data_IF_805698016747
#
_entry.id   IF_805698016747
#
_cell.length_a   1.000
_cell.length_b   1.000
_cell.length_c   1.000
_cell.angle_alpha   90.00
_cell.angle_beta   90.00
_cell.angle_gamma   90.00
#
_symmetry.space_group_name_H-M   'P 1'
#
loop_
_entity.id
_entity.type
_entity.pdbx_description
1 polymer ?
#
# COMPACT_ATOMS: atom_id res chain seq x y z
N UNK A 1 -6.08 49.29 61.04
CA UNK A 1 -5.18 49.11 59.47
C UNK A 1 -5.42 47.97 58.97
N UNK A 2 -6.54 47.97 57.80
CA UNK A 2 -6.49 46.67 57.19
C UNK A 2 -5.90 46.49 55.85
N UNK A 3 -4.72 45.19 56.15
CA UNK A 3 -3.82 45.10 55.17
C UNK A 3 -4.96 44.47 53.80
N UNK A 4 -5.00 44.89 52.65
CA UNK A 4 -5.33 44.34 51.65
C UNK A 4 -3.98 43.48 50.58
N UNK A 5 -4.16 42.10 50.79
CA UNK A 5 -3.57 40.88 50.05
C UNK A 5 -3.63 41.13 48.27
N UNK A 6 -2.92 41.83 48.08
CA UNK A 6 -3.14 41.77 46.13
C UNK A 6 -2.50 40.48 45.93
N UNK A 7 -3.57 39.30 45.47
CA UNK A 7 -3.47 37.94 44.78
C UNK A 7 -2.84 38.33 42.98
N UNK A 8 -1.89 38.00 42.59
CA UNK A 8 -1.11 38.54 41.49
C UNK A 8 -1.69 36.83 40.80
N UNK A 9 -2.93 36.91 39.50
CA UNK A 9 -3.30 35.54 39.00
C UNK A 9 -2.34 36.11 37.73
N UNK A 10 -1.24 35.45 37.86
CA UNK A 10 -0.44 35.14 36.55
C UNK A 10 -1.07 34.32 35.40
N UNK A 11 -1.78 34.74 34.64
CA UNK A 11 -2.31 34.01 33.42
C UNK A 11 -1.28 33.48 32.57
N UNK A 12 -0.27 32.57 32.55
CA UNK A 12 0.26 31.94 31.65
C UNK A 12 -0.37 31.85 30.34
N UNK A 13 -0.14 32.70 29.54
CA UNK A 13 -0.57 32.20 27.93
C UNK A 13 0.34 31.18 27.50
N UNK A 14 -0.18 30.01 27.74
CA UNK A 14 0.42 29.20 26.71
C UNK A 14 0.40 29.29 24.96
N UNK A 15 1.25 30.05 25.02
CA UNK A 15 1.48 29.87 22.98
C UNK A 15 1.26 28.70 22.82
N UNK A 16 0.45 28.14 22.56
CA UNK A 16 0.09 26.93 21.50
C UNK A 16 0.93 27.10 20.18
N UNK A 17 2.43 26.96 20.00
CA UNK A 17 3.06 27.67 18.70
C UNK A 17 2.26 26.51 17.37
N UNK A 18 1.40 26.90 16.72
CA UNK A 18 0.65 26.59 15.99
C UNK A 18 1.82 26.45 14.73
N UNK A 19 2.50 25.09 14.35
CA UNK A 19 3.75 25.09 13.33
C UNK A 19 2.72 25.39 12.33
N UNK A 20 3.15 26.76 11.63
CA UNK A 20 2.75 27.41 10.16
C UNK A 20 3.41 26.40 9.36
N UNK A 21 2.34 25.00 9.02
CA UNK A 21 2.96 23.91 7.99
C UNK A 21 2.45 24.81 6.66
N UNK A 22 2.73 24.53 5.98
CA UNK A 22 2.09 24.57 4.36
C UNK A 22 0.54 23.84 4.55
N UNK A 23 -0.57 24.96 4.45
CA UNK A 23 -2.11 24.51 4.15
C UNK A 23 -1.92 24.21 2.95
N UNK A 24 -2.57 23.29 2.99
CA UNK A 24 -3.11 22.60 1.28
C UNK A 24 -4.24 23.23 0.65
N UNK A 25 -4.32 23.42 -0.36
CA UNK A 25 -6.04 23.30 -1.14
C UNK A 25 -5.79 22.17 -2.54
N UNK A 26 -7.07 21.67 -2.42
CA UNK A 26 -7.92 20.62 -2.97
C UNK A 26 -7.45 20.98 -4.41
N UNK A 27 -7.57 21.87 -5.19
CA UNK A 27 -7.38 22.22 -6.66
C UNK A 27 -5.99 22.13 -6.88
N UNK A 28 -4.90 22.67 -5.49
CA UNK A 28 -3.96 23.29 -6.03
C UNK A 28 -2.85 21.87 -5.54
N UNK A 29 -2.99 20.73 -4.56
CA UNK A 29 -3.07 19.64 -4.11
C UNK A 29 -1.80 18.91 -3.85
N UNK A 30 -1.69 18.66 -5.77
CA UNK A 30 -0.78 18.03 -6.45
C UNK A 30 0.66 18.87 -6.45
N UNK A 31 0.38 20.08 -6.84
CA UNK A 31 1.62 20.98 -7.37
C UNK A 31 2.01 21.58 -5.73
N UNK A 32 1.07 21.39 -4.95
CA UNK A 32 1.91 21.72 -3.22
C UNK A 32 2.76 20.95 -2.88
N UNK A 33 2.05 19.66 -3.00
CA UNK A 33 2.75 18.28 -2.55
C UNK A 33 4.01 17.87 -3.29
N UNK A 34 4.33 17.92 -4.28
CA UNK A 34 5.62 18.23 -5.39
C UNK A 34 6.81 19.40 -4.41
N UNK A 35 5.94 20.62 -3.79
CA UNK A 35 6.61 21.27 -3.03
C UNK A 35 6.93 20.89 -1.89
N UNK A 36 6.05 19.98 -0.76
CA UNK A 36 6.48 19.63 0.20
C UNK A 36 7.59 19.15 0.81
N UNK A 37 7.91 20.19 2.58
CA UNK A 37 9.32 18.99 2.57
C UNK A 37 8.66 19.20 4.14
N UNK A 38 8.70 17.34 4.91
CA UNK A 38 8.25 17.28 6.38
C UNK A 38 9.14 18.00 7.05
N UNK A 39 8.23 18.13 8.20
CA UNK A 39 9.65 18.92 9.15
C UNK A 39 8.90 17.83 10.46
N UNK A 40 10.07 17.09 11.39
CA UNK A 40 9.99 16.39 12.15
C UNK A 40 9.93 17.30 13.52
N UNK A 41 8.65 17.07 14.43
CA UNK A 41 7.66 17.68 15.40
C UNK A 41 8.09 16.83 16.61
N UNK A 42 8.01 17.61 17.97
CA UNK A 42 8.41 16.43 18.85
C UNK A 42 7.16 15.36 19.29
N UNK A 43 6.28 15.40 18.41
CA UNK A 43 5.20 14.39 18.44
C UNK A 43 5.51 13.35 18.02
N UNK A 44 6.51 13.07 17.32
CA UNK A 44 6.62 12.24 16.14
C UNK A 44 7.78 11.47 16.31
N UNK A 45 8.07 10.26 16.58
CA UNK A 45 9.30 10.06 16.84
C UNK A 45 10.44 9.47 15.46
N UNK A 46 12.01 10.24 15.66
CA UNK A 46 12.46 10.17 14.39
C UNK A 46 12.43 8.84 13.61
N UNK A 47 12.21 7.30 13.84
CA UNK A 47 11.64 6.40 12.75
C UNK A 47 10.47 6.83 12.51
N UNK A 48 9.26 7.10 12.99
CA UNK A 48 8.46 7.36 12.27
C UNK A 48 8.26 8.58 11.24
N UNK A 49 9.40 9.71 11.67
CA UNK A 49 10.02 11.04 10.53
C UNK A 49 10.55 10.59 9.48
N UNK A 50 11.72 10.06 9.76
CA UNK A 50 12.20 9.62 8.60
C UNK A 50 11.40 8.09 7.53
N UNK A 51 10.94 7.47 7.59
CA UNK A 51 9.55 6.66 6.90
C UNK A 51 8.65 7.42 6.47
N UNK A 52 7.79 8.32 7.20
CA UNK A 52 7.33 8.85 6.27
C UNK A 52 8.05 9.75 5.51
N UNK A 53 9.12 10.74 5.53
CA UNK A 53 9.94 11.69 4.63
C UNK A 53 10.34 10.93 3.67
N UNK A 54 10.61 9.63 3.57
CA UNK A 54 10.84 8.64 2.56
C UNK A 54 9.59 7.96 1.78
N UNK A 55 8.71 7.90 2.14
CA UNK A 55 7.22 7.56 1.43
C UNK A 55 6.99 9.33 0.53
N UNK A 56 6.89 10.03 0.88
CA UNK A 56 7.00 11.90 0.53
C UNK A 56 7.91 11.88 -0.68
N UNK A 57 9.01 11.56 -0.34
CA UNK A 57 10.16 11.53 -1.57
C UNK A 57 9.97 10.67 -2.80
N UNK A 58 10.02 8.81 -2.50
CA UNK A 58 9.60 8.19 -3.32
C UNK A 58 8.24 8.46 -4.40
N UNK A 59 6.84 9.12 -3.45
CA UNK A 59 5.79 9.49 -4.32
C UNK A 59 6.02 10.31 -5.42
N UNK A 60 6.96 11.50 -4.89
CA UNK A 60 7.16 12.65 -5.84
C UNK A 60 8.52 12.11 -7.16
N UNK A 61 9.51 11.01 -7.15
CA UNK A 61 10.04 10.65 -7.50
C UNK A 61 9.09 9.52 -8.48
N UNK A 62 8.10 8.65 -7.82
CA UNK A 62 7.46 7.75 -8.50
C UNK A 62 6.36 8.92 -9.74
N UNK A 63 5.60 9.62 -9.40
CA UNK A 63 5.23 11.32 -10.45
C UNK A 63 5.72 11.47 -10.89
N UNK A 64 7.37 11.49 -11.05
CA UNK A 64 8.44 12.32 -12.05
C UNK A 64 8.43 13.45 -11.71
N UNK A 65 8.15 14.17 -10.57
CA UNK A 65 7.78 15.42 -10.06
C UNK A 65 6.76 16.08 -11.33
N UNK A 66 5.69 15.46 -11.82
CA UNK A 66 4.72 16.27 -12.61
C UNK A 66 3.42 15.77 -11.69
N UNK A 67 2.69 17.01 -11.38
CA UNK A 67 1.19 16.96 -11.29
C UNK A 67 0.49 16.23 -11.50
N UNK A 68 0.43 15.66 -13.19
CA UNK A 68 -0.46 15.08 -14.13
C UNK A 68 -0.10 13.01 -13.94
N UNK A 69 0.76 12.79 -12.98
CA UNK A 69 1.09 11.58 -12.92
C UNK A 69 0.44 11.07 -11.48
N UNK A 70 -0.19 11.99 -10.65
CA UNK A 70 -0.67 11.26 -9.80
C UNK A 70 -1.70 10.11 -9.84
N UNK A 71 -1.98 9.00 -9.04
CA UNK A 71 -2.63 7.77 -9.12
C UNK A 71 -3.45 7.74 -7.59
N UNK A 72 -4.30 6.37 -7.83
CA UNK A 72 -4.96 6.18 -6.27
C UNK A 72 -3.31 5.72 -5.53
N UNK A 73 -2.85 4.99 -5.67
CA UNK A 73 -1.80 4.58 -4.33
C UNK A 73 -1.34 5.74 -4.05
N UNK A 74 -1.04 6.69 -4.93
CA UNK A 74 0.23 8.06 -4.65
C UNK A 74 -0.55 8.96 -3.40
N UNK A 75 -1.97 8.62 -3.67
CA UNK A 75 -3.04 9.59 -3.17
C UNK A 75 -3.07 9.02 -1.96
N UNK A 76 -3.14 7.16 -1.49
CA UNK A 76 -2.88 6.98 -0.47
C UNK A 76 -1.26 6.81 0.58
N UNK A 77 -0.37 6.76 -0.31
CA UNK A 77 0.58 7.16 -0.04
C UNK A 77 0.96 8.28 0.60
N UNK A 78 0.48 9.45 0.62
CA UNK A 78 -0.07 10.38 0.94
C UNK A 78 -0.67 10.91 2.07
N UNK A 79 -1.59 10.73 1.88
CA UNK A 79 -2.47 10.24 3.14
C UNK A 79 -1.71 9.64 4.79
N UNK A 80 -0.95 8.28 4.00
CA UNK A 80 -0.75 7.48 5.28
C UNK A 80 0.60 8.29 5.64
N UNK A 81 1.59 8.92 5.27
CA UNK A 81 2.27 9.90 5.56
C UNK A 81 1.58 11.04 6.39
N UNK A 82 0.90 11.36 5.72
CA UNK A 82 0.51 12.77 6.51
C UNK A 82 -0.16 12.57 7.54
N UNK A 83 -0.80 11.06 7.64
CA UNK A 83 -1.43 10.74 9.15
C UNK A 83 0.17 10.28 10.11
N UNK A 84 1.14 9.61 9.76
CA UNK A 84 2.34 9.19 10.30
C UNK A 84 2.73 11.00 10.60
N UNK A 85 3.16 11.66 9.64
CA UNK A 85 3.59 13.13 10.20
C UNK A 85 2.61 13.94 11.04
N UNK A 86 1.48 13.64 11.31
CA UNK A 86 0.57 13.97 12.19
C UNK A 86 0.56 15.81 11.48
N UNK A 87 0.08 15.63 10.12
CA UNK A 87 -0.17 16.92 9.56
C UNK A 87 -1.21 17.55 10.19
N UNK A 88 -1.71 18.80 10.26
CA UNK A 88 -3.01 19.58 10.58
C UNK A 88 -4.81 18.70 10.01
N UNK A 89 -5.28 18.70 10.61
CA UNK A 89 -6.37 17.94 10.70
C UNK A 89 -7.13 18.41 8.78
N UNK A 90 -7.07 19.84 8.31
CA UNK A 90 -7.05 20.06 7.40
C UNK A 90 -6.38 19.57 6.54
N UNK A 91 -5.08 18.97 6.62
CA UNK A 91 -4.17 18.62 5.79
C UNK A 91 -4.43 17.10 4.79
N UNK A 92 -4.73 16.30 6.55
CA UNK A 92 -5.21 15.08 6.42
C UNK A 92 -6.37 14.88 5.68
N UNK A 93 -7.47 15.93 5.64
CA UNK A 93 -8.88 15.63 5.11
C UNK A 93 -8.96 15.80 3.51
N UNK A 94 -8.21 16.40 3.14
CA UNK A 94 -7.42 16.80 1.86
C UNK A 94 -7.71 15.85 1.02
N UNK A 95 -6.06 15.54 1.66
CA UNK A 95 -5.28 14.39 1.59
C UNK A 95 -6.29 13.05 1.30
N UNK A 96 -7.21 13.02 2.36
CA UNK A 96 -8.25 11.97 1.91
C UNK A 96 -9.30 12.07 1.02
N UNK A 97 -9.90 13.32 0.79
CA UNK A 97 -10.45 13.57 -0.15
C UNK A 97 -10.16 13.48 -1.69
N UNK A 98 -8.88 13.72 -1.84
CA UNK A 98 -8.33 13.28 -3.10
C UNK A 98 -8.04 11.64 -3.13
N UNK A 99 -7.98 10.96 -2.10
CA UNK A 99 -7.76 9.65 -2.13
C UNK A 99 -9.35 8.98 -2.70
N UNK A 100 -10.21 9.56 -1.65
CA UNK A 100 -11.44 8.61 -1.89
C UNK A 100 -12.00 8.88 -3.42
N UNK A 101 -11.79 10.31 -4.01
CA UNK A 101 -12.22 10.92 -5.41
C UNK A 101 -11.71 10.26 -6.02
N UNK A 102 -10.38 9.59 -6.23
CA UNK A 102 -9.63 8.53 -7.09
C UNK A 102 -10.30 7.72 -7.54
N UNK A 103 -10.03 7.00 -8.91
CA UNK A 103 -10.57 5.76 -9.93
C UNK A 103 -10.19 5.07 -8.78
N UNK A 104 -11.14 3.54 -8.83
CA UNK A 104 -10.53 2.31 -8.01
C UNK A 104 -10.79 2.68 -6.56
N UNK A 105 -10.77 3.61 -5.93
CA UNK A 105 -10.72 3.91 -4.47
C UNK A 105 -11.80 3.27 -3.83
N UNK A 106 -12.65 3.09 -3.76
CA UNK A 106 -13.88 1.63 -3.29
C UNK A 106 -13.13 0.62 -2.97
N UNK A 107 -12.66 -0.35 -4.02
CA UNK A 107 -11.92 -1.44 -3.94
C UNK A 107 -10.94 -1.89 -2.97
N UNK A 108 -10.05 -0.02 -3.52
CA UNK A 108 -8.68 -0.09 -1.95
C UNK A 108 -9.07 -0.29 -1.12
N UNK A 109 -10.53 0.52 -0.45
CA UNK A 109 -11.07 0.70 1.07
C UNK A 109 -11.60 0.29 1.41
N UNK A 110 -12.45 -0.85 0.72
CA UNK A 110 -12.71 -2.23 0.85
C UNK A 110 -11.64 -3.21 1.82
N UNK A 111 -10.43 -3.18 0.74
CA UNK A 111 -9.45 -4.06 1.40
C UNK A 111 -8.70 -3.73 3.12
N UNK A 112 -8.59 -2.59 3.39
CA UNK A 112 -7.98 -1.91 4.41
C UNK A 112 -9.40 -1.26 5.46
N UNK A 113 -10.17 -2.22 4.92
CA UNK A 113 -11.44 -1.56 5.93
C UNK A 113 -11.15 -1.68 7.35
N UNK A 114 -10.82 -3.32 8.02
CA UNK A 114 -10.13 -4.00 9.02
C UNK A 114 -9.55 -2.56 9.24
N UNK A 115 -8.37 -2.68 9.15
CA UNK A 115 -7.30 -1.28 9.25
C UNK A 115 -7.69 -0.75 10.10
N UNK A 116 -8.43 0.39 9.27
CA UNK A 116 -9.36 1.48 9.35
C UNK A 116 -9.74 1.70 10.74
N UNK A 117 -10.89 0.76 11.02
CA UNK A 117 -11.59 0.36 12.03
C UNK A 117 -10.95 0.61 13.44
N UNK A 118 -9.85 -0.44 13.45
CA UNK A 118 -9.23 -0.58 14.70
C UNK A 118 -8.34 0.25 14.89
N UNK A 119 -7.23 0.59 14.13
CA UNK A 119 -5.86 1.66 14.25
C UNK A 119 -6.23 2.72 14.68
N UNK A 120 -5.92 3.23 16.00
CA UNK A 120 -5.95 5.05 15.92
C UNK A 120 -5.22 5.92 15.23
N UNK A 121 -4.32 5.66 14.22
CA UNK A 121 -3.85 6.37 13.28
C UNK A 121 -4.70 6.68 12.64
N UNK A 122 -6.22 6.76 12.23
CA UNK A 122 -6.72 6.72 11.14
C UNK A 122 -8.20 7.72 11.74
N UNK A 123 -8.41 7.46 12.87
CA UNK A 123 -9.19 8.65 13.62
C UNK A 123 -9.72 9.66 13.75
N UNK A 124 -8.61 10.73 12.52
CA UNK A 124 -8.87 11.54 12.22
C UNK A 124 -9.83 11.39 10.83
N UNK A 125 -10.03 10.42 10.31
CA UNK A 125 -10.97 10.28 8.63
C UNK A 125 -11.62 9.69 9.03
N UNK A 126 -11.69 8.58 9.98
CA UNK A 126 -12.65 7.63 10.48
C UNK A 126 -13.75 7.35 10.26
N UNK A 127 -14.65 8.24 10.28
CA UNK A 127 -15.78 8.69 10.29
C UNK A 127 -16.68 8.55 9.10
N UNK A 128 -15.32 9.19 8.07
CA UNK A 128 -15.43 10.36 7.03
C UNK A 128 -15.25 8.56 5.74
N UNK A 129 -14.35 7.90 6.25
CA UNK A 129 -13.89 6.46 5.45
C UNK A 129 -14.60 6.08 5.47
N UNK A 130 -15.88 5.54 6.32
CA UNK A 130 -16.69 4.35 7.09
C UNK A 130 -17.94 5.15 6.24
N UNK A 131 -18.45 6.29 6.06
CA UNK A 131 -19.74 6.78 5.55
C UNK A 131 -19.39 6.33 3.59
N UNK A 132 -17.91 6.72 3.20
CA UNK A 132 -17.74 6.06 1.31
C UNK A 132 -17.74 4.67 1.54
N UNK A 133 -17.44 3.91 2.22
CA UNK A 133 -17.73 2.70 2.38
C UNK A 133 -18.90 2.27 2.43
N UNK A 134 -19.91 2.48 2.86
CA UNK A 134 -21.16 2.22 2.79
C UNK A 134 -21.92 2.56 1.37
N UNK A 135 -21.34 3.99 0.83
CA UNK A 135 -21.59 4.46 -0.61
C UNK A 135 -20.85 3.01 -1.57
N UNK A 136 -19.65 3.07 -1.25
CA UNK A 136 -18.86 1.98 -1.99
C UNK A 136 -19.63 0.41 -2.26
N UNK A 137 -20.17 -0.02 -0.90
CA UNK A 137 -20.56 -1.42 -1.07
C UNK A 137 -22.51 -1.48 -1.35
N UNK A 138 -22.93 -0.22 -1.58
CA UNK A 138 -24.23 0.13 -2.11
C UNK A 138 -24.05 -0.14 -3.55
N UNK A 139 -23.30 0.81 -3.96
CA UNK A 139 -22.63 0.70 -5.47
C UNK A 139 -22.52 -0.89 -6.10
N UNK A 140 -21.39 -1.58 -5.07
CA UNK A 140 -20.90 -2.79 -5.84
C UNK A 140 -22.25 -3.82 -5.52
N UNK A 141 -23.19 -3.64 -4.58
CA UNK A 141 -24.56 -4.26 -5.19
C UNK A 141 -24.96 -4.31 -6.57
N UNK A 142 -24.68 -3.31 -7.52
CA UNK A 142 -25.57 -2.69 -8.92
C UNK A 142 -24.12 -3.09 -9.60
N UNK A 143 -23.16 -3.35 -9.19
CA UNK A 143 -21.83 -4.03 -10.40
C UNK A 143 -22.40 -4.76 -11.37
N UNK A 144 -22.48 -5.56 -12.63
CA UNK A 144 -22.44 -6.50 -13.39
C UNK A 144 -21.34 -7.44 -12.21
N UNK A 145 -22.24 -9.03 -12.29
CA UNK A 145 -21.61 -10.50 -11.68
C UNK A 145 -20.36 -10.64 -12.61
N UNK A 146 -18.99 -10.14 -11.65
CA UNK A 146 -17.46 -10.24 -12.60
C UNK A 146 -17.65 -12.44 -12.99
N UNK A 147 -17.80 -12.41 -14.82
CA UNK A 147 -18.72 -13.99 -15.32
C UNK A 147 -17.31 -13.82 -16.23
N UNK A 148 -16.38 -15.17 -15.41
CA UNK A 148 -14.85 -15.33 -15.78
C UNK A 148 -14.98 -15.85 -17.39
N UNK A 149 -16.27 -16.51 -18.05
CA UNK A 149 -15.88 -16.92 -19.18
C UNK A 149 -16.21 -15.80 -20.05
N UNK A 150 -16.92 -14.65 -19.47
CA UNK A 150 -17.06 -13.18 -20.96
C UNK A 150 -15.45 -12.48 -20.75
N UNK A 151 -15.18 -12.62 -19.59
CA UNK A 151 -13.82 -11.92 -19.32
C UNK A 151 -12.63 -12.54 -20.44
N UNK A 152 -12.76 -13.88 -20.14
CA UNK A 152 -11.93 -14.87 -21.26
C UNK A 152 -11.98 -14.52 -22.34
N UNK A 153 -13.52 -14.49 -22.76
CA UNK A 153 -13.94 -14.65 -24.34
C UNK A 153 -13.71 -13.15 -24.90
N UNK A 154 -13.75 -11.88 -23.93
CA UNK A 154 -13.12 -10.49 -24.53
C UNK A 154 -11.98 -10.59 -24.68
N UNK A 155 -10.98 -11.24 -23.68
CA UNK A 155 -9.75 -10.79 -23.86
C UNK A 155 -8.71 -11.96 -24.23
N UNK A 156 -9.74 -12.84 -25.20
CA UNK A 156 -9.08 -14.14 -25.98
C UNK A 156 -8.03 -14.98 -24.78
N UNK A 157 -8.71 -15.16 -23.78
CA UNK A 157 -7.80 -16.01 -22.69
C UNK A 157 -8.41 -17.66 -22.46
N UNK A 158 -7.44 -18.39 -22.29
CA UNK A 158 -7.75 -19.93 -21.61
C UNK A 158 -8.80 -19.82 -20.45
N UNK A 159 -9.77 -20.37 -20.49
CA UNK A 159 -11.11 -19.94 -19.79
C UNK A 159 -10.22 -21.31 -18.57
N UNK A 160 -9.43 -22.70 -18.90
CA UNK A 160 -9.43 -23.18 -18.05
C UNK A 160 -8.29 -22.94 -17.10
N UNK A 161 -7.31 -22.19 -17.69
CA UNK A 161 -6.03 -21.72 -17.12
C UNK A 161 -6.51 -20.58 -15.77
N UNK A 162 -7.18 -19.37 -16.59
CA UNK A 162 -7.98 -18.42 -15.90
C UNK A 162 -8.48 -18.98 -14.58
N UNK A 163 -9.89 -19.83 -14.45
CA UNK A 163 -10.72 -20.42 -13.87
C UNK A 163 -9.34 -20.76 -12.77
N UNK A 164 -8.53 -21.67 -13.19
CA UNK A 164 -7.77 -22.47 -12.10
C UNK A 164 -6.98 -21.46 -11.78
N UNK A 165 -6.39 -20.13 -11.86
CA UNK A 165 -6.05 -19.14 -11.42
C UNK A 165 -6.56 -18.18 -10.50
N UNK A 166 -8.25 -17.85 -10.89
CA UNK A 166 -9.16 -17.56 -9.78
C UNK A 166 -9.17 -18.28 -8.68
N UNK A 167 -9.64 -19.62 -8.82
CA UNK A 167 -9.66 -20.82 -7.72
C UNK A 167 -8.13 -20.44 -6.53
N UNK A 168 -6.63 -20.65 -6.67
CA UNK A 168 -5.84 -19.98 -6.38
C UNK A 168 -5.90 -18.15 -5.82
N UNK A 169 -5.98 -17.74 -6.68
CA UNK A 169 -6.54 -16.45 -5.54
C UNK A 169 -7.39 -16.42 -4.67
N UNK A 170 -8.60 -16.77 -4.88
CA UNK A 170 -9.59 -17.38 -3.57
C UNK A 170 -8.85 -17.86 -2.54
N UNK A 171 -8.07 -19.23 -2.99
CA UNK A 171 -8.03 -19.86 -1.96
C UNK A 171 -6.48 -19.21 -1.04
N UNK A 172 -5.73 -18.50 -1.79
CA UNK A 172 -4.81 -17.44 -1.12
C UNK A 172 -5.61 -16.43 -0.13
N UNK A 173 -6.29 -15.98 -0.68
CA UNK A 173 -6.98 -14.89 -0.05
C UNK A 173 -7.84 -15.19 1.52
N UNK A 174 -8.54 -16.81 1.50
CA UNK A 174 -9.50 -16.97 2.01
C UNK A 174 -9.40 -16.68 3.74
N UNK A 175 -8.23 -16.64 4.68
CA UNK A 175 -8.12 -16.36 5.24
C UNK A 175 -7.09 -15.55 6.29
N UNK A 176 -6.40 -14.61 5.23
CA UNK A 176 -5.67 -13.57 5.32
C UNK A 176 -5.83 -13.03 6.59
N UNK A 177 -6.89 -12.32 6.57
CA UNK A 177 -7.18 -11.54 7.49
C UNK A 177 -8.03 -11.75 9.04
N UNK A 178 -7.77 -12.80 9.16
CA UNK A 178 -8.15 -13.96 10.46
C UNK A 178 -6.84 -13.78 11.92
N UNK A 179 -7.84 -13.56 12.82
CA UNK A 179 -6.21 -13.71 13.84
C UNK A 179 -6.27 -15.21 14.37
N UNK A 180 -7.95 -15.71 14.13
CA UNK A 180 -7.72 -17.11 15.07
C UNK A 180 -6.59 -18.34 14.16
N UNK A 181 -5.74 -18.84 15.21
CA UNK A 181 -4.77 -19.50 14.93
C UNK A 181 -4.82 -20.50 14.21
N UNK A 182 -6.18 -21.04 14.44
CA UNK A 182 -6.54 -22.15 13.19
C UNK A 182 -7.03 -21.75 11.90
N UNK A 183 -7.73 -20.55 11.42
CA UNK A 183 -8.11 -20.39 10.71
C UNK A 183 -6.37 -19.61 9.50
N UNK A 184 -5.08 -19.36 10.79
CA UNK A 184 -3.99 -19.40 9.93
C UNK A 184 -3.51 -20.62 9.56
N UNK A 185 -3.08 -21.70 10.16
CA UNK A 185 -3.02 -22.88 10.24
C UNK A 185 -3.88 -23.62 8.53
N UNK A 186 -5.07 -23.18 8.57
CA UNK A 186 -5.58 -23.54 7.53
C UNK A 186 -5.29 -22.47 6.53
N UNK A 187 -4.88 -21.67 6.76
CA UNK A 187 -4.38 -20.81 5.56
C UNK A 187 -2.92 -21.39 5.08
N UNK A 188 -2.33 -21.57 5.65
CA UNK A 188 -0.77 -22.32 5.53
C UNK A 188 -1.02 -23.45 4.51
N UNK A 189 -2.28 -24.21 4.90
CA UNK A 189 -2.15 -25.42 3.82
C UNK A 189 -2.61 -25.48 2.34
N UNK A 190 -3.39 -24.17 2.74
CA UNK A 190 -3.81 -23.54 1.23
C UNK A 190 -2.36 -23.05 0.48
N UNK A 191 -1.72 -22.34 1.42
CA UNK A 191 -0.57 -21.78 0.72
C UNK A 191 0.34 -22.49 -0.07
N UNK A 192 0.46 -23.56 0.63
CA UNK A 192 1.17 -24.89 0.35
C UNK A 192 0.78 -25.51 -0.89
N UNK A 193 -0.81 -25.93 -0.58
CA UNK A 193 -1.12 -26.34 -2.15
C UNK A 193 -1.15 -25.04 -3.38
N UNK A 194 -1.10 -23.85 -3.30
CA UNK A 194 -0.93 -22.88 -3.97
C UNK A 194 0.28 -23.04 -4.76
N UNK A 195 1.21 -23.10 -4.09
CA UNK A 195 2.70 -22.91 -4.38
C UNK A 195 3.32 -24.07 -5.41
N UNK A 196 2.29 -25.30 -5.16
CA UNK A 196 2.27 -26.66 -5.89
C UNK A 196 1.82 -26.38 -7.11
N UNK A 197 0.54 -25.53 -6.99
CA UNK A 197 -0.30 -25.11 -8.35
C UNK A 197 0.48 -24.69 -9.12
N UNK A 198 0.90 -23.13 -8.79
CA UNK A 198 2.22 -21.89 -9.41
C UNK A 198 3.22 -22.85 -9.81
N UNK A 199 4.05 -23.84 -9.02
CA UNK A 199 5.19 -24.39 -9.96
C UNK A 199 4.71 -25.26 -10.67
N UNK A 200 3.41 -25.53 -10.99
CA UNK A 200 3.16 -26.94 -11.98
C UNK A 200 2.90 -25.70 -13.08
N UNK A 201 2.41 -25.12 -12.89
CA UNK A 201 1.89 -24.05 -14.27
C UNK A 201 3.12 -23.58 -14.57
N UNK A 202 4.28 -22.82 -14.06
CA UNK A 202 5.28 -22.39 -14.73
C UNK A 202 5.90 -23.23 -14.83
N UNK A 203 6.04 -24.45 -14.88
CA UNK A 203 6.70 -25.63 -16.01
C UNK A 203 6.26 -25.61 -16.58
N UNK A 204 4.86 -25.75 -16.75
CA UNK A 204 3.98 -25.97 -18.32
C UNK A 204 4.71 -25.00 -19.38
N UNK A 205 4.31 -23.86 -18.76
CA UNK A 205 4.38 -22.91 -19.58
C UNK A 205 5.70 -22.09 -20.26
N UNK A 206 6.56 -22.33 -18.90
CA UNK A 206 7.80 -21.60 -18.91
C UNK A 206 8.04 -20.18 -18.82
N UNK A 207 6.70 -19.49 -18.65
CA UNK A 207 6.71 -18.34 -17.68
C UNK A 207 5.98 -18.07 -17.17
N UNK A 208 6.18 -16.59 -16.52
CA UNK A 208 4.86 -15.93 -15.52
C UNK A 208 3.81 -16.05 -16.51
N UNK A 209 2.90 -15.93 -15.46
CA UNK A 209 1.40 -15.97 -15.67
C UNK A 209 0.93 -14.26 -15.20
N UNK A 210 1.22 -14.04 -16.43
CA UNK A 210 0.90 -12.40 -16.34
C UNK A 210 -0.07 -11.98 -17.22
N UNK A 211 -0.46 -10.83 -18.13
CA UNK A 211 -1.31 -10.47 -18.64
C UNK A 211 -1.93 -10.82 -19.89
N UNK A 212 -1.00 -11.49 -20.40
CA UNK A 212 -0.68 -11.92 -22.08
C UNK A 212 -1.51 -13.47 -21.80
N UNK A 213 -1.64 -14.44 -20.60
CA UNK A 213 -2.64 -15.44 -20.34
C UNK A 213 -2.96 -14.94 -19.38
N UNK A 214 -3.17 -14.68 -18.60
CA UNK A 214 -4.44 -14.97 -17.14
C UNK A 214 -5.47 -13.41 -17.28
N UNK A 215 -4.45 -12.30 -18.31
CA UNK A 215 -5.33 -10.91 -18.15
C UNK A 215 -5.31 -10.17 -16.91
N UNK A 216 -5.31 -8.38 -17.23
CA UNK A 216 -4.91 -7.76 -15.82
C UNK A 216 -5.20 -8.38 -14.96
N UNK A 217 -7.15 -8.70 -14.45
CA UNK A 217 -7.22 -8.89 -13.22
C UNK A 217 -6.48 -10.19 -12.34
N UNK A 218 -5.84 -10.76 -13.17
CA UNK A 218 -5.03 -11.91 -12.48
C UNK A 218 -3.62 -11.87 -12.71
N UNK A 219 -3.09 -11.35 -13.44
CA UNK A 219 -1.46 -11.42 -13.61
C UNK A 219 -0.78 -10.68 -12.29
N UNK A 220 -1.49 -10.51 -11.05
CA UNK A 220 -0.71 -10.39 -10.08
C UNK A 220 -1.03 -11.51 -8.77
N UNK A 221 -1.71 -12.63 -9.52
CA UNK A 221 -1.90 -13.73 -8.60
C UNK A 221 -1.00 -14.88 -8.40
N UNK A 222 0.29 -14.91 -9.21
CA UNK A 222 1.36 -15.89 -8.85
C UNK A 222 2.19 -15.16 -8.40
N UNK A 223 2.43 -14.06 -8.77
CA UNK A 223 3.66 -12.90 -7.45
C UNK A 223 2.51 -13.43 -6.21
N UNK A 224 1.28 -13.39 -5.83
CA UNK A 224 0.74 -13.44 -4.37
C UNK A 224 1.60 -14.71 -3.84
N UNK A 225 1.15 -16.11 -4.57
CA UNK A 225 1.39 -17.14 -3.93
C UNK A 225 3.39 -17.01 -3.51
N UNK A 226 3.53 -16.55 -4.49
CA UNK A 226 5.01 -16.27 -4.53
C UNK A 226 5.61 -15.06 -3.06
N UNK A 227 4.88 -14.67 -2.86
CA UNK A 227 4.88 -13.59 -2.06
C UNK A 227 4.80 -14.03 -0.47
N UNK A 228 3.96 -14.70 -0.59
CA UNK A 228 3.39 -15.52 0.68
C UNK A 228 4.07 -17.07 0.99
N UNK A 229 5.09 -17.52 0.07
CA UNK A 229 6.10 -18.23 0.39
C UNK A 229 7.51 -18.33 1.51
N UNK A 230 8.31 -19.05 1.45
CA UNK A 230 9.37 -19.02 2.00
C UNK A 230 10.57 -18.39 1.13
N UNK A 231 11.42 -18.08 1.95
CA UNK A 231 13.12 -17.30 1.16
C UNK A 231 13.39 -18.19 -0.37
N UNK A 232 13.15 -19.34 0.15
CA UNK A 232 14.14 -20.04 -1.34
C UNK A 232 13.00 -20.06 -2.60
N UNK A 233 11.84 -20.03 -2.18
CA UNK A 233 10.98 -19.64 -3.33
C UNK A 233 10.71 -18.31 -4.48
N UNK A 234 10.79 -17.48 -2.58
CA UNK A 234 11.04 -16.20 -3.08
C UNK A 234 12.33 -15.07 -4.11
N UNK A 235 13.55 -16.25 -3.75
CA UNK A 235 14.35 -15.80 -4.25
C UNK A 235 14.85 -16.82 -6.04
N UNK A 236 14.19 -18.23 -6.03
CA UNK A 236 13.80 -18.87 -7.66
C UNK A 236 13.02 -18.14 -8.16
N UNK A 237 11.94 -16.95 -7.88
CA UNK A 237 11.03 -16.75 -8.80
C UNK A 237 11.65 -14.87 -8.73
N UNK A 238 11.71 -14.56 -7.94
CA UNK A 238 12.66 -13.29 -8.04
C UNK A 238 12.71 -12.40 -9.75
N UNK A 239 14.08 -13.26 -10.03
CA UNK A 239 13.92 -13.39 -11.93
C UNK A 239 13.35 -13.35 -12.22
N UNK A 240 12.26 -14.17 -12.11
CA UNK A 240 11.51 -14.27 -13.02
C UNK A 240 10.09 -12.98 -13.00
N UNK A 241 10.00 -13.09 -11.98
CA UNK A 241 8.57 -11.88 -11.40
C UNK A 241 9.57 -10.43 -12.22
N UNK A 242 11.07 -9.98 -12.02
CA UNK A 242 11.56 -8.89 -12.78
C UNK A 242 11.61 -8.89 -13.89
N UNK A 243 11.60 -10.14 -14.63
CA UNK A 243 11.63 -9.98 -16.18
C UNK A 243 10.11 -10.03 -16.50
N UNK A 244 9.15 -10.69 -16.10
CA UNK A 244 7.60 -10.46 -16.01
C UNK A 244 7.19 -8.80 -16.09
N UNK A 245 7.74 -7.91 -15.23
CA UNK A 245 7.56 -6.38 -14.92
C UNK A 245 7.93 -5.85 -16.18
N UNK A 246 9.72 -5.67 -16.75
CA UNK A 246 10.41 -5.77 -17.80
C UNK A 246 9.57 -5.72 -18.76
N UNK A 247 9.01 -7.63 -19.48
CA UNK A 247 8.03 -7.36 -20.25
C UNK A 247 6.53 -7.08 -20.41
N UNK A 248 6.13 -6.37 -19.36
CA UNK A 248 4.80 -5.91 -18.93
C UNK A 248 4.07 -6.71 -18.98
N UNK A 249 4.56 -8.10 -18.65
CA UNK A 249 3.51 -9.09 -17.86
C UNK A 249 2.78 -8.81 -16.42
N UNK A 250 3.22 -7.83 -15.59
CA UNK A 250 3.26 -7.42 -14.36
C UNK A 250 3.67 -5.98 -14.41
N UNK A 251 2.46 -5.83 -13.37
CA UNK A 251 2.98 -4.10 -12.99
C UNK A 251 4.41 -4.07 -12.28
N UNK A 252 4.92 -2.74 -11.89
CA UNK A 252 6.01 -2.58 -11.24
C UNK A 252 5.80 -3.25 -9.70
N UNK A 253 4.93 -2.54 -9.32
CA UNK A 253 4.59 -2.24 -7.43
C UNK A 253 4.81 -3.95 -6.76
N UNK A 254 4.22 -4.74 -7.79
CA UNK A 254 4.32 -6.22 -7.03
C UNK A 254 5.60 -6.60 -6.99
N UNK A 255 6.39 -5.97 -7.67
CA UNK A 255 8.27 -6.06 -7.61
C UNK A 255 8.51 -6.02 -6.35
N UNK A 256 8.60 -4.64 -6.43
CA UNK A 256 9.33 -3.45 -4.91
C UNK A 256 8.52 -4.62 -4.04
N UNK A 257 7.28 -4.89 -3.77
CA UNK A 257 6.54 -5.68 -2.53
C UNK A 257 7.73 -6.80 -2.27
N UNK A 258 7.69 -7.27 -3.42
CA UNK A 258 8.25 -8.92 -3.67
C UNK A 258 10.07 -8.59 -2.64
N UNK A 259 11.13 -7.49 -3.38
CA UNK A 259 11.76 -7.05 -3.01
C UNK A 259 12.50 -6.61 -1.94
N UNK A 260 11.20 -5.95 -1.24
CA UNK A 260 11.22 -5.89 0.19
C UNK A 260 10.87 -6.83 1.72
N UNK A 261 9.95 -8.09 1.11
CA UNK A 261 9.98 -8.93 1.88
C UNK A 261 10.83 -10.00 1.67
N UNK A 262 11.59 -10.20 0.35
CA UNK A 262 12.46 -10.87 0.53
C UNK A 262 13.77 -10.48 1.43
N UNK A 263 14.24 -9.24 1.22
CA UNK A 263 15.19 -9.09 1.52
C UNK A 263 15.11 -8.61 3.60
N UNK A 264 13.92 -8.05 3.62
CA UNK A 264 13.49 -8.06 5.10
C UNK A 264 13.48 -9.25 5.81
N UNK A 265 12.93 -10.59 5.48
CA UNK A 265 12.78 -11.75 6.16
C UNK A 265 14.59 -12.37 5.86
N UNK A 266 15.90 -12.35 4.72
CA UNK A 266 16.19 -12.28 4.44
C UNK A 266 17.43 -11.77 5.56
N UNK A 267 17.19 -10.29 5.23
CA UNK A 267 18.66 -9.33 5.94
C UNK A 267 17.69 -8.37 6.85
N UNK A 268 16.85 -8.87 7.28
CA UNK A 268 16.60 -7.78 8.16
C UNK A 268 15.64 -6.76 7.93
N UNK A 269 16.28 -6.07 6.32
CA UNK A 269 15.60 -4.77 6.15
C UNK A 269 15.19 -4.59 4.62
N UNK A 270 14.60 -3.49 4.27
CA UNK A 270 13.84 -3.17 3.53
C UNK A 270 14.23 -1.68 2.23
N UNK A 271 13.68 -1.84 0.97
CA UNK A 271 14.47 -1.53 0.40
C UNK A 271 13.22 0.05 0.10
N UNK A 272 12.02 -0.48 -0.48
CA UNK A 272 11.48 0.63 -0.92
C UNK A 272 10.19 0.94 0.28
N UNK A 273 10.47 0.22 1.42
CA UNK A 273 9.58 0.54 2.82
C UNK A 273 8.08 0.13 2.59
N UNK A 274 7.68 -0.72 1.35
CA UNK A 274 6.39 -1.57 1.47
C UNK A 274 5.65 -2.47 2.73
N UNK A 275 6.68 -3.00 3.34
CA UNK A 275 6.40 -4.04 4.41
C UNK A 275 6.32 -3.38 5.97
N UNK A 276 5.33 -2.01 5.41
CA UNK A 276 5.75 -1.26 7.06
C UNK A 276 5.01 -2.25 8.51
N UNK A 277 4.40 -3.14 8.48
CA UNK A 277 3.59 -3.66 8.93
C UNK A 277 4.65 -5.07 9.80
N UNK A 278 6.20 -5.61 9.07
CA UNK A 278 6.40 -5.91 9.55
C UNK A 278 8.02 -5.86 10.38
N UNK A 279 7.64 -4.41 10.83
CA UNK A 279 8.98 -4.22 11.52
C UNK A 279 10.26 -4.02 11.05
N UNK A 280 10.16 -4.10 9.81
CA UNK A 280 11.75 -3.93 8.80
C UNK A 280 12.38 -2.50 8.57
N UNK A 281 13.88 -2.34 8.85
CA UNK A 281 14.22 -1.21 8.80
C UNK A 281 14.33 -0.58 7.44
N UNK A 282 14.31 0.39 6.77
CA UNK A 282 15.01 0.57 5.97
C UNK A 282 16.11 0.84 5.75
N UNK A 283 17.05 -0.39 4.29
CA UNK A 283 18.15 -0.12 4.16
C UNK A 283 18.63 1.16 4.47
N UNK A 284 19.83 1.32 4.50
CA UNK A 284 20.95 2.77 4.05
C UNK A 284 20.82 3.16 2.95
N UNK A 285 21.07 4.54 2.05
CA UNK A 285 20.36 5.38 0.76
C UNK A 285 21.30 4.55 0.00
N UNK A 286 22.71 4.63 0.41
CA UNK A 286 24.15 3.50 -0.69
C UNK A 286 22.94 2.09 -1.18
N UNK A 287 22.65 1.40 0.13
CA UNK A 287 22.28 -0.10 -0.37
C UNK A 287 20.96 0.07 -0.89
N UNK A 288 20.15 0.91 -1.09
CA UNK A 288 18.71 0.97 -1.48
C UNK A 288 19.21 1.55 -2.91
N UNK A 289 20.22 2.07 -3.32
CA UNK A 289 20.43 3.01 -4.94
C UNK A 289 21.16 1.78 -5.23
N UNK A 290 22.00 0.80 -4.89
CA UNK A 290 22.51 -0.42 -5.32
C UNK A 290 21.39 -1.58 -5.66
N UNK A 291 20.67 -1.40 -5.08
CA UNK A 291 19.23 -2.63 -5.34
C UNK A 291 18.37 -2.11 -6.42
N UNK A 292 17.84 -0.51 -6.01
CA UNK A 292 17.22 -0.40 -7.26
C UNK A 292 17.83 -0.02 -8.91
N UNK A 293 18.98 -0.04 -8.75
CA UNK A 293 19.60 -0.33 -10.21
C UNK A 293 20.21 -1.41 -10.55
N UNK A 294 20.31 -2.61 -9.77
CA UNK A 294 20.12 -4.22 -9.99
C UNK A 294 18.87 -4.17 -10.39
N UNK A 295 17.85 -4.12 -10.44
CA UNK A 295 16.52 -4.02 -10.49
C UNK A 295 16.26 -3.37 -11.94
N UNK A 296 16.70 -2.26 -12.05
CA UNK A 296 16.16 -1.07 -12.93
C UNK A 296 14.90 -0.43 -12.32
N UNK A 297 15.00 -0.33 -10.85
CA UNK A 297 13.56 0.55 -10.48
C UNK A 297 14.21 1.89 -9.82
N UNK A 298 13.65 2.88 -10.05
CA UNK A 298 13.83 4.25 -9.91
C UNK A 298 13.16 4.24 -8.03
#
# INVERSE_FOLDING_TARGET
>A
MKNYLLILFIVSISFCNAQTGTEFEYDNFENQFLSYEPKQNAQISKKDFDYASMIVKETKSATKNNPENFNLADYFNILSAFLTLKESEKNIKIAFEKFKNAEGSCEYMLSFENSIKTNPKYDVIRADYLNKLKECTSKSTLEKKFIIDEYCTLNSLNIDLVKKINQVNIDDQKYRNQSSRELLDKQKKLDIKNQKIINALYKEHKTYLGKSLVGENFESVMWAVIQHSNTEMMSEYLPIIHKAVKEKELDETPLKMMIDRYYGLTFGYQIFGSQGGFGFELAGEKKRKEIKLKYGIE
#
